data_IF_966546565987
#
_entry.id   IF_966546565987
#
_cell.length_a   1.000
_cell.length_b   1.000
_cell.length_c   1.000
_cell.angle_alpha   90.00
_cell.angle_beta   90.00
_cell.angle_gamma   90.00
#
_symmetry.space_group_name_H-M   'P 1'
#
loop_
_entity.id
_entity.type
_entity.pdbx_description
1 polymer ?
#
# COMPACT_ATOMS: atom_id res chain seq x y z
N UNK A 1 7.20 5.58 -10.61
CA UNK A 1 5.92 6.16 -9.28
C UNK A 1 6.59 7.81 -9.07
N UNK A 2 6.34 8.43 -9.02
CA UNK A 2 6.29 10.21 -8.23
C UNK A 2 5.27 10.14 -6.96
N UNK A 3 5.91 10.61 -6.16
CA UNK A 3 5.21 11.43 -4.79
C UNK A 3 3.96 11.85 -4.97
N UNK A 4 3.75 12.48 -6.09
CA UNK A 4 2.22 12.70 -6.49
C UNK A 4 1.26 11.84 -6.94
N UNK A 5 2.01 10.83 -7.50
CA UNK A 5 0.75 9.36 -7.39
C UNK A 5 0.89 8.75 -6.13
N UNK A 6 1.71 8.61 -5.13
CA UNK A 6 1.66 7.99 -3.92
C UNK A 6 0.25 9.34 -3.38
N UNK A 7 0.62 10.19 -2.89
CA UNK A 7 -0.11 11.09 -2.10
C UNK A 7 -1.66 10.92 -2.90
N UNK A 8 -2.11 10.96 -4.25
CA UNK A 8 -2.98 10.90 -5.04
C UNK A 8 -4.13 9.59 -5.02
N UNK A 9 -2.99 8.19 -4.40
CA UNK A 9 -3.78 6.66 -3.89
C UNK A 9 -3.74 6.98 -2.63
N UNK A 10 -2.73 7.41 -1.41
CA UNK A 10 -2.72 6.92 -0.34
C UNK A 10 -3.32 8.30 0.66
N UNK A 11 -3.59 9.75 -0.12
CA UNK A 11 -3.94 10.80 0.80
C UNK A 11 -3.02 11.61 0.42
N UNK A 12 -2.79 12.91 1.23
CA UNK A 12 -2.12 14.13 1.10
C UNK A 12 -1.09 14.05 2.86
N UNK A 13 -1.75 13.24 3.41
CA UNK A 13 -1.08 12.89 4.78
C UNK A 13 -0.29 11.95 5.10
N UNK A 14 0.97 11.45 3.53
CA UNK A 14 1.78 10.16 3.75
C UNK A 14 2.49 10.46 4.57
N UNK A 15 2.89 9.57 5.60
CA UNK A 15 4.40 9.69 6.02
C UNK A 15 5.37 10.00 5.30
N UNK A 16 5.94 10.67 5.33
CA UNK A 16 7.28 10.89 4.65
C UNK A 16 8.39 9.70 4.61
N UNK A 17 8.62 9.36 5.60
CA UNK A 17 9.23 7.79 5.59
C UNK A 17 8.75 6.73 4.53
N UNK A 18 7.26 6.31 5.08
CA UNK A 18 6.31 5.51 4.14
C UNK A 18 6.72 5.74 2.84
N UNK A 19 6.56 7.17 2.24
CA UNK A 19 6.30 7.96 1.14
C UNK A 19 8.06 7.43 0.05
N UNK A 20 9.47 7.67 1.13
CA UNK A 20 10.55 7.34 0.55
C UNK A 20 10.57 5.92 0.48
N UNK A 21 9.92 4.89 0.97
CA UNK A 21 10.29 3.04 0.90
C UNK A 21 9.45 2.73 -0.02
N UNK A 22 7.71 2.96 -0.57
CA UNK A 22 7.14 3.02 -1.44
C UNK A 22 7.91 3.50 -2.57
N UNK A 23 8.75 4.44 -2.80
CA UNK A 23 9.40 5.16 -4.07
C UNK A 23 10.76 3.98 -4.16
N UNK A 24 10.96 3.67 -3.11
CA UNK A 24 12.05 3.14 -3.23
C UNK A 24 12.13 1.57 -3.85
N UNK A 25 10.41 0.64 -3.85
CA UNK A 25 10.01 -0.39 -4.12
C UNK A 25 9.91 -0.75 -5.63
N UNK A 26 10.34 0.50 -6.27
CA UNK A 26 10.13 0.64 -8.14
C UNK A 26 8.68 0.41 -8.29
N UNK A 27 8.19 0.00 -7.98
CA UNK A 27 6.23 -0.04 -8.38
C UNK A 27 6.00 1.08 -9.02
N UNK A 28 4.84 1.06 -9.75
CA UNK A 28 4.42 1.93 -10.39
C UNK A 28 2.80 1.98 -9.93
N UNK A 29 1.93 2.73 -10.55
CA UNK A 29 1.10 3.41 -9.26
C UNK A 29 -0.39 2.55 -9.32
N UNK A 30 -0.57 2.18 -10.65
CA UNK A 30 -1.17 0.84 -10.63
C UNK A 30 -0.98 -0.10 -9.61
N UNK A 31 0.09 -0.95 -9.04
CA UNK A 31 0.93 -1.74 -8.31
C UNK A 31 0.14 -1.25 -7.00
N UNK A 32 0.58 -0.16 -6.95
CA UNK A 32 0.42 0.96 -5.46
C UNK A 32 -1.36 0.82 -4.91
N UNK A 33 -1.53 1.48 -5.73
CA UNK A 33 -3.43 0.96 -5.88
C UNK A 33 -3.95 -0.80 -5.36
N UNK A 34 -3.54 -1.21 -5.91
CA UNK A 34 -3.86 -2.61 -5.69
C UNK A 34 -3.33 -3.01 -4.37
N UNK A 35 -2.10 -2.92 -4.06
CA UNK A 35 -2.10 -3.10 -2.54
C UNK A 35 -2.77 -2.42 -1.68
N UNK A 36 -3.07 -0.63 -1.89
CA UNK A 36 -4.31 -0.68 -0.89
C UNK A 36 -5.18 -1.01 -0.58
N UNK A 37 -6.03 -1.17 -2.18
CA UNK A 37 -7.01 -2.52 -2.26
C UNK A 37 -7.24 -3.62 -1.46
N UNK A 38 -5.82 -4.15 -1.46
CA UNK A 38 -5.84 -5.35 -0.80
C UNK A 38 -5.85 -5.14 0.67
N UNK A 39 -5.06 -4.19 1.41
CA UNK A 39 -4.78 -3.28 2.72
C UNK A 39 -6.18 -3.50 3.10
N UNK A 40 -7.28 -2.56 2.39
CA UNK A 40 -8.47 -2.04 2.62
C UNK A 40 -9.39 -2.59 2.73
N UNK A 41 -9.12 -4.27 1.68
CA UNK A 41 -9.90 -5.56 1.73
C UNK A 41 -10.85 -5.97 2.85
N UNK A 42 -11.93 -5.76 3.57
CA UNK A 42 -11.81 -7.09 4.82
C UNK A 42 -11.90 -8.15 4.49
N UNK A 43 -11.49 -9.08 5.74
CA UNK A 43 -11.58 -10.23 5.34
C UNK A 43 -12.35 -11.08 4.56
N UNK A 44 -13.45 -10.09 5.13
CA UNK A 44 -14.98 -10.91 4.18
C UNK A 44 -15.57 -10.65 2.74
N UNK A 45 -14.45 -9.48 2.44
CA UNK A 45 -14.82 -9.33 1.30
C UNK A 45 -13.47 -9.28 -0.07
N UNK A 46 -12.51 -10.39 0.76
CA UNK A 46 -11.58 -10.75 -0.39
C UNK A 46 -11.91 -12.01 -1.03
N UNK A 47 -12.50 -11.94 -1.86
CA UNK A 47 -13.14 -12.36 -2.81
C UNK A 47 -12.02 -13.53 -3.09
N UNK A 48 -12.57 -15.04 -3.29
CA UNK A 48 -11.32 -15.93 -3.23
C UNK A 48 -11.04 -16.31 -4.37
N UNK A 49 -10.91 -15.05 -5.45
CA UNK A 49 -10.23 -15.25 -6.50
C UNK A 49 -9.11 -14.11 -6.38
N UNK A 50 -9.09 -13.18 -5.92
CA UNK A 50 -8.30 -12.17 -5.50
C UNK A 50 -6.45 -13.04 -5.31
N UNK A 51 -5.69 -13.02 -6.67
CA UNK A 51 -4.47 -13.73 -6.32
C UNK A 51 -3.56 -12.91 -5.55
N UNK A 52 -2.75 -13.94 -4.40
CA UNK A 52 -2.19 -13.32 -3.40
C UNK A 52 -1.04 -12.40 -3.78
N UNK A 53 -1.19 -11.58 -3.16
CA UNK A 53 0.08 -10.33 -3.69
C UNK A 53 1.05 -10.58 -3.44
N UNK A 54 2.28 -10.95 -4.84
CA UNK A 54 3.18 -11.39 -4.98
C UNK A 54 4.41 -10.01 -5.29
N UNK A 55 5.25 -10.20 -5.44
CA UNK A 55 6.75 -9.18 -5.71
C UNK A 55 6.66 -8.09 -5.54
N UNK A 56 6.31 -6.80 -6.26
CA UNK A 56 6.12 -5.65 -5.64
C UNK A 56 5.01 -5.26 -5.14
N UNK A 57 3.51 -5.92 -5.40
CA UNK A 57 2.99 -5.57 -4.56
C UNK A 57 2.70 -6.43 -3.42
N UNK A 58 2.78 -7.54 -2.72
CA UNK A 58 3.34 -8.12 -1.55
C UNK A 58 4.25 -6.75 -1.14
N UNK A 59 5.69 -6.60 -1.61
CA UNK A 59 6.05 -5.72 -0.55
C UNK A 59 5.67 -4.45 -0.38
N UNK A 60 4.22 -3.60 -1.03
CA UNK A 60 3.94 -2.38 -1.01
C UNK A 60 2.83 -3.19 0.25
N UNK A 61 1.93 -4.36 0.21
CA UNK A 61 1.13 -4.33 1.11
C UNK A 61 1.83 -4.59 2.58
N UNK A 62 2.99 -5.00 2.86
CA UNK A 62 3.61 -5.17 3.91
C UNK A 62 4.13 -3.79 4.24
N UNK A 63 4.59 -2.59 3.80
CA UNK A 63 4.63 -1.26 4.14
C UNK A 63 3.27 -0.68 4.83
N UNK A 64 2.25 -0.97 3.51
CA UNK A 64 0.97 -0.15 4.20
C UNK A 64 0.52 -0.77 5.82
N UNK A 65 0.50 -2.39 5.52
CA UNK A 65 0.26 -2.89 6.98
C UNK A 65 1.18 -2.52 8.24
N UNK A 66 2.22 -2.11 8.07
CA UNK A 66 3.00 -1.88 8.78
C UNK A 66 2.48 -0.50 9.86
N UNK A 67 2.59 0.34 8.53
CA UNK A 67 2.06 1.88 9.18
C UNK A 67 0.44 1.98 9.51
N UNK A 68 -0.02 1.28 9.33
CA UNK A 68 -1.84 0.98 10.11
C UNK A 68 -1.42 0.14 11.26
N UNK A 69 -0.25 -0.36 11.33
CA UNK A 69 -0.15 -1.05 12.83
C UNK A 69 0.65 0.13 13.85
N UNK A 70 1.39 0.87 13.16
CA UNK A 70 1.63 2.08 14.02
C UNK A 70 0.25 3.40 14.25
N UNK A 71 -0.45 2.92 13.68
CA UNK A 71 -1.35 4.15 13.95
C UNK A 71 -2.57 3.15 15.15
N UNK A 72 -2.72 1.95 14.89
CA UNK A 72 -3.41 1.61 15.83
C UNK A 72 -2.79 1.48 16.75
N UNK A 73 -1.82 1.52 17.60
CA UNK A 73 -1.45 1.54 18.54
C UNK A 73 -1.23 3.10 19.60
N UNK A 74 -1.79 4.18 19.10
CA UNK A 74 -2.04 5.74 19.51
C UNK A 74 -3.32 5.69 20.25
#
# INVERSE_FOLDING_TARGET
>A
MTENDVKSILGPGTDPTLLSDILRTGANASELARAKAWVEADEAQVDAHSPFPSGRIARLVELLEADQEEDDLL
#
